data_IF_647841900544
#
_entry.id   IF_647841900544
#
_cell.length_a   1.000
_cell.length_b   1.000
_cell.length_c   1.000
_cell.angle_alpha   90.00
_cell.angle_beta   90.00
_cell.angle_gamma   90.00
#
_symmetry.space_group_name_H-M   'P 1'
#
loop_
_entity.id
_entity.type
_entity.pdbx_description
1 polymer ?
#
# COMPACT_ATOMS: atom_id res chain seq x y z
N UNK A 1 -6.78 16.31 3.19
CA UNK A 1 -6.45 14.88 2.42
C UNK A 1 -6.77 13.97 2.78
N UNK A 2 -6.73 12.58 1.80
CA UNK A 2 -8.27 11.35 2.14
C UNK A 2 -7.42 10.37 1.40
N UNK A 3 -6.88 9.53 2.52
CA UNK A 3 -5.77 9.00 2.23
C UNK A 3 -6.33 7.59 2.08
N UNK A 4 -6.01 6.16 1.76
CA UNK A 4 -6.58 5.13 1.65
C UNK A 4 -5.86 3.99 1.97
N UNK A 5 -5.86 3.47 3.16
CA UNK A 5 -4.77 2.29 3.15
C UNK A 5 -5.29 1.26 3.50
N UNK A 6 -4.69 0.40 2.85
CA UNK A 6 -4.92 -1.15 2.19
C UNK A 6 -4.09 -2.26 3.16
N UNK A 7 -4.82 -3.17 3.59
CA UNK A 7 -4.26 -3.86 4.79
C UNK A 7 -4.33 -5.23 4.07
N UNK A 8 -3.31 -5.68 3.66
CA UNK A 8 -3.21 -7.16 3.23
C UNK A 8 -2.73 -8.34 4.15
N UNK A 9 -2.68 -7.89 5.44
CA UNK A 9 -2.67 -9.01 6.72
C UNK A 9 -3.80 -9.88 6.66
N UNK A 10 -3.95 -11.08 6.57
CA UNK A 10 -4.49 -12.56 6.64
C UNK A 10 -5.33 -12.17 7.76
N UNK A 11 -4.50 -11.39 9.04
CA UNK A 11 -4.95 -11.16 10.50
C UNK A 11 -5.95 -9.79 10.69
N UNK A 12 -6.31 -9.13 9.89
CA UNK A 12 -6.52 -7.73 9.70
C UNK A 12 -5.72 -6.93 10.48
N UNK A 13 -6.59 -6.76 11.57
CA UNK A 13 -5.92 -6.19 12.82
C UNK A 13 -4.67 -6.42 13.61
N UNK A 14 -3.62 -6.73 12.76
CA UNK A 14 -1.82 -7.19 12.91
C UNK A 14 -0.90 -6.12 13.31
N UNK A 15 -0.11 -6.66 13.49
CA UNK A 15 1.07 -5.52 13.09
C UNK A 15 1.28 -4.51 11.84
N UNK A 16 1.20 -4.79 10.36
CA UNK A 16 0.85 -3.82 9.79
C UNK A 16 -0.41 -2.84 9.89
N UNK A 17 -1.45 -3.30 10.54
CA UNK A 17 -2.56 -2.17 10.90
C UNK A 17 -2.13 -1.00 11.41
N UNK A 18 -1.34 -2.02 13.00
CA UNK A 18 -0.59 -0.78 13.96
C UNK A 18 0.29 -0.19 13.27
N UNK A 19 1.28 -0.39 12.59
CA UNK A 19 2.06 0.48 11.86
C UNK A 19 1.49 1.39 11.37
N UNK A 20 0.03 1.56 10.40
CA UNK A 20 -0.48 2.51 9.45
C UNK A 20 -1.34 3.45 10.61
N UNK A 21 -1.52 2.74 11.96
CA UNK A 21 -2.27 3.81 12.73
C UNK A 21 -1.12 4.61 13.53
N UNK A 22 -0.26 4.19 13.43
CA UNK A 22 1.23 5.25 13.79
C UNK A 22 1.04 6.42 12.89
N UNK A 23 1.50 5.62 11.44
CA UNK A 23 1.59 6.89 10.20
C UNK A 23 0.19 8.03 10.62
N UNK A 24 -0.80 7.09 10.66
CA UNK A 24 -2.28 7.89 10.40
C UNK A 24 -2.36 8.88 11.85
N UNK A 25 -1.88 8.50 13.29
CA UNK A 25 -1.23 9.49 14.26
C UNK A 25 -0.77 10.23 14.26
N UNK A 26 0.62 10.34 13.15
CA UNK A 26 1.63 11.21 12.75
C UNK A 26 1.02 12.50 12.10
N UNK A 27 0.30 11.80 10.83
CA UNK A 27 -0.17 12.84 9.97
C UNK A 27 -1.34 13.88 10.10
N UNK A 28 -2.17 13.00 11.18
CA UNK A 28 -3.65 13.62 12.17
C UNK A 28 -3.01 14.86 12.88
N UNK A 29 -1.70 14.96 13.99
CA UNK A 29 -0.99 16.43 14.24
C UNK A 29 -0.60 17.42 13.30
N UNK A 30 0.04 16.68 11.80
CA UNK A 30 -0.35 17.97 11.39
C UNK A 30 -1.04 18.50 10.18
N UNK A 31 -2.40 18.04 10.59
CA UNK A 31 -3.84 18.84 9.88
C UNK A 31 -4.57 17.99 9.67
N UNK A 32 -5.74 17.95 9.00
CA UNK A 32 -6.68 17.51 8.41
C UNK A 32 -6.69 16.28 7.94
N UNK A 33 -6.96 15.43 8.08
CA UNK A 33 -6.65 14.52 7.49
C UNK A 33 -7.95 13.13 7.77
N UNK A 34 -8.28 13.20 6.34
CA UNK A 34 -9.53 11.52 6.27
C UNK A 34 -8.96 10.09 5.66
N UNK A 35 -9.29 9.26 6.80
CA UNK A 35 -7.98 8.04 6.56
C UNK A 35 -9.52 6.43 6.56
N UNK A 36 -9.43 6.38 5.40
CA UNK A 36 -9.70 5.06 5.45
C UNK A 36 -8.78 3.23 5.63
N UNK A 37 -9.65 2.55 6.22
CA UNK A 37 -9.05 1.55 6.22
C UNK A 37 -9.89 0.39 4.97
N UNK A 38 -8.86 -0.16 4.17
CA UNK A 38 -9.49 -1.34 3.38
C UNK A 38 -8.79 -2.59 3.66
N UNK A 39 -9.24 -3.29 4.74
CA UNK A 39 -8.61 -4.98 4.89
C UNK A 39 -9.17 -5.89 3.87
N UNK A 40 -8.02 -6.30 2.99
CA UNK A 40 -8.05 -6.89 1.86
C UNK A 40 -8.95 -8.68 2.28
N UNK A 41 -8.59 -8.93 3.34
CA UNK A 41 -9.72 -9.71 4.18
C UNK A 41 -10.89 -9.96 4.21
N UNK A 42 -11.62 -8.50 4.14
CA UNK A 42 -12.59 -8.73 4.16
C UNK A 42 -13.57 -8.16 3.17
N UNK A 43 -12.48 -8.01 1.87
CA UNK A 43 -13.09 -7.22 0.61
C UNK A 43 -13.32 -8.78 -0.40
N UNK A 44 -14.60 -8.72 -0.82
CA UNK A 44 -15.02 -9.54 -2.00
C UNK A 44 -13.88 -9.23 -2.81
N UNK A 45 -12.45 -10.06 -3.09
CA UNK A 45 -11.58 -9.80 -4.14
C UNK A 45 -11.26 -11.83 -4.64
N UNK A 46 -11.64 -11.95 -5.46
CA UNK A 46 -11.50 -13.06 -6.49
C UNK A 46 -10.30 -13.21 -7.07
N UNK A 47 -10.07 -14.47 -7.35
CA UNK A 47 -8.54 -14.44 -8.09
C UNK A 47 -8.89 -14.05 -9.03
N UNK A 48 -7.34 -13.56 -10.21
CA UNK A 48 -7.14 -13.36 -11.34
C UNK A 48 -7.20 -14.87 -12.45
N UNK A 49 -8.03 -14.88 -13.25
CA UNK A 49 -8.19 -15.49 -13.99
C UNK A 49 -6.88 -15.51 -14.90
N UNK A 50 -6.12 -14.77 -15.28
CA UNK A 50 -4.82 -14.37 -15.84
C UNK A 50 -5.49 -14.29 -17.76
N UNK A 51 -6.95 -14.08 -18.29
CA UNK A 51 -7.50 -14.34 -19.26
C UNK A 51 -7.07 -12.76 -20.15
N UNK A 52 -6.09 -11.67 -20.19
CA UNK A 52 -6.05 -11.24 -20.66
C UNK A 52 -6.94 -9.68 -21.09
N UNK A 53 -8.41 -9.79 -21.03
CA UNK A 53 -9.45 -9.27 -21.56
C UNK A 53 -9.37 -7.87 -20.62
N UNK A 54 -8.94 -7.49 -19.51
CA UNK A 54 -9.28 -6.15 -19.03
C UNK A 54 -7.55 -5.50 -19.85
N UNK A 55 -6.88 -6.59 -20.12
CA UNK A 55 -5.70 -5.38 -20.73
C UNK A 55 -6.23 -4.87 -21.94
N UNK A 56 -6.19 -5.95 -23.13
CA UNK A 56 -6.73 -5.74 -24.50
C UNK A 56 -7.79 -5.27 -25.03
N UNK A 57 -9.25 -5.06 -23.92
CA UNK A 57 -10.12 -4.85 -24.39
C UNK A 57 -10.79 -3.28 -23.33
N UNK A 58 -10.02 -3.11 -22.04
CA UNK A 58 -10.26 -2.49 -21.28
C UNK A 58 -10.74 -3.25 -19.97
N UNK A 59 -10.65 -2.30 -18.83
CA UNK A 59 -11.24 -2.55 -17.31
C UNK A 59 -12.38 -3.80 -17.00
N UNK A 60 -13.63 -2.40 -17.81
CA UNK A 60 -15.20 -2.74 -17.97
C UNK A 60 -15.15 -4.66 -18.46
N UNK A 61 -13.93 -5.08 -19.51
CA UNK A 61 -14.27 -5.94 -19.86
C UNK A 61 -13.41 -7.35 -18.93
N UNK A 62 -13.38 -7.33 -17.99
CA UNK A 62 -12.99 -8.63 -16.89
C UNK A 62 -14.58 -9.39 -16.44
N UNK A 63 -13.78 -10.62 -17.25
CA UNK A 63 -15.32 -10.90 -16.52
C UNK A 63 -15.51 -11.67 -15.20
N UNK A 64 -15.07 -10.79 -14.32
CA UNK A 64 -14.74 -10.98 -12.86
C UNK A 64 -16.09 -9.89 -12.14
N UNK A 65 -17.23 -10.44 -11.56
CA UNK A 65 -17.92 -9.37 -10.65
C UNK A 65 -17.69 -9.62 -9.11
N UNK A 66 -16.91 -8.27 -8.70
CA UNK A 66 -16.47 -8.37 -7.61
C UNK A 66 -16.18 -6.88 -6.77
N UNK A 67 -15.74 -6.61 -6.02
CA UNK A 67 -14.86 -5.75 -5.34
C UNK A 67 -14.05 -4.53 -6.18
N UNK A 68 -13.11 -5.55 -7.25
CA UNK A 68 -12.18 -4.82 -7.57
C UNK A 68 -12.61 -2.95 -8.75
N UNK A 69 -13.72 -3.07 -8.84
CA UNK A 69 -13.92 -1.93 -9.30
C UNK A 69 -13.96 -0.82 -8.28
N UNK A 70 -14.89 -1.09 -7.24
CA UNK A 70 -14.75 -0.30 -6.90
C UNK A 70 -13.62 0.32 -5.49
N UNK A 71 -12.55 -0.61 -5.29
CA UNK A 71 -11.16 -0.48 -4.47
C UNK A 71 -10.78 0.72 -5.73
N UNK A 72 -11.08 0.58 -7.17
CA UNK A 72 -10.27 1.17 -8.13
C UNK A 72 -10.90 2.58 -7.90
N UNK A 73 -11.74 2.83 -7.89
CA UNK A 73 -12.46 4.27 -7.76
C UNK A 73 -12.46 4.79 -6.10
N UNK A 74 -12.42 4.24 -5.38
CA UNK A 74 -12.23 4.35 -4.23
C UNK A 74 -9.77 5.08 -4.35
N UNK A 75 -9.49 4.56 -4.92
CA UNK A 75 -7.81 5.06 -5.13
C UNK A 75 -8.05 6.02 -5.64
N UNK A 76 -8.80 6.50 -7.15
CA UNK A 76 -8.90 7.24 -7.84
C UNK A 76 -9.18 8.44 -7.29
N UNK A 77 -10.16 8.65 -6.03
CA UNK A 77 -10.41 9.68 -4.98
C UNK A 77 -9.60 9.91 -3.89
N UNK A 78 -8.50 9.26 -3.59
CA UNK A 78 -7.55 9.37 -2.79
C UNK A 78 -6.97 10.52 -3.00
N UNK A 79 -6.04 11.05 -1.99
CA UNK A 79 -4.82 11.86 -2.60
C UNK A 79 -3.36 11.26 -1.75
N UNK A 80 -3.63 10.19 -1.36
CA UNK A 80 -2.86 9.00 -1.00
C UNK A 80 -3.06 7.62 -0.81
N UNK A 81 -1.97 6.66 -1.25
CA UNK A 81 -2.89 5.55 -0.77
C UNK A 81 -1.42 5.04 0.09
N UNK A 82 -1.57 3.90 1.11
CA UNK A 82 -0.48 2.99 1.79
C UNK A 82 -0.85 1.62 1.57
N UNK A 83 0.08 0.95 1.22
CA UNK A 83 0.43 -0.68 0.47
C UNK A 83 0.68 -1.18 1.90
N UNK A 84 0.32 -2.06 3.20
CA UNK A 84 0.54 -2.53 3.86
C UNK A 84 0.66 -4.54 4.01
N UNK A 85 1.94 -5.20 3.69
CA UNK A 85 2.07 -6.00 3.46
C UNK A 85 2.84 -6.91 4.41
N UNK A 86 2.51 -8.04 5.32
CA UNK A 86 3.44 -8.92 6.02
C UNK A 86 4.25 -9.27 5.22
N UNK A 87 5.41 -9.39 5.65
CA UNK A 87 6.94 -10.62 4.58
C UNK A 87 6.40 -11.94 5.24
N UNK A 88 6.03 -12.45 4.29
CA UNK A 88 5.90 -14.00 4.63
C UNK A 88 6.47 -14.58 3.42
N UNK A 89 7.95 -15.24 3.95
CA UNK A 89 8.63 -15.95 3.03
C UNK A 89 9.13 -15.06 1.75
N UNK A 90 9.83 -14.21 2.11
CA UNK A 90 10.43 -13.00 1.59
C UNK A 90 9.33 -12.54 0.32
N UNK A 91 8.32 -12.64 0.91
CA UNK A 91 7.04 -11.84 -0.19
C UNK A 91 5.99 -10.98 0.24
N UNK A 92 5.19 -10.45 -0.02
CA UNK A 92 3.94 -10.15 0.05
C UNK A 92 3.09 -11.27 0.70
N UNK A 93 1.87 -11.02 1.34
CA UNK A 93 1.17 -11.90 1.57
C UNK A 93 0.21 -12.63 0.25
N UNK A 94 -0.64 -13.50 0.79
CA UNK A 94 -1.56 -14.09 -0.53
C UNK A 94 -2.74 -13.15 -0.56
N UNK A 95 -2.87 -12.58 -0.03
CA UNK A 95 -4.46 -11.32 0.17
C UNK A 95 -3.38 -10.60 -0.97
N UNK A 96 -2.20 -9.58 -0.40
CA UNK A 96 -1.85 -8.50 -1.10
C UNK A 96 -1.81 -8.75 -2.67
N UNK A 97 -0.56 -10.34 -2.75
CA UNK A 97 -0.19 -10.72 -4.33
C UNK A 97 -2.13 -10.89 -5.39
N UNK A 98 -2.97 -11.57 -4.57
CA UNK A 98 -4.38 -11.37 -5.21
C UNK A 98 -4.48 -9.87 -5.94
N UNK A 99 -4.61 -9.13 -4.73
CA UNK A 99 -4.77 -7.49 -4.87
C UNK A 99 -3.63 -7.12 -6.22
N UNK A 100 -2.64 -7.52 -6.13
CA UNK A 100 -1.51 -7.00 -6.97
C UNK A 100 -1.82 -8.08 -8.44
N UNK A 101 -2.02 -8.99 -8.34
CA UNK A 101 -2.56 -9.36 -9.57
C UNK A 101 -3.91 -9.04 -9.99
N UNK A 102 -5.05 -8.64 -9.48
CA UNK A 102 -6.20 -7.90 -10.03
C UNK A 102 -6.16 -6.80 -10.54
N UNK A 103 -5.31 -5.87 -9.84
CA UNK A 103 -4.51 -4.51 -10.70
C UNK A 103 -3.55 -4.70 -11.31
N UNK A 104 -2.61 -5.69 -12.17
CA UNK A 104 -2.12 -5.89 -13.28
C UNK A 104 -2.73 -5.62 -14.50
N UNK A 105 -4.29 -4.45 -14.70
CA UNK A 105 -4.50 -3.83 -15.55
C UNK A 105 -4.02 -2.06 -15.40
N UNK A 106 -3.99 -1.85 -14.19
CA UNK A 106 -3.31 -0.26 -13.70
C UNK A 106 -1.86 -0.57 -13.95
N UNK A 107 -1.04 -1.75 -14.04
CA UNK A 107 0.05 -1.79 -14.14
C UNK A 107 0.62 -1.48 -15.90
N UNK A 108 0.00 -2.57 -16.88
CA UNK A 108 -0.32 -1.82 -17.99
C UNK A 108 -0.94 -0.87 -18.47
N UNK A 109 -1.72 -0.30 -17.81
CA UNK A 109 -2.30 0.52 -18.13
C UNK A 109 -2.38 1.79 -16.92
N UNK A 110 -0.99 2.61 -16.94
CA UNK A 110 -0.81 3.36 -15.52
C UNK A 110 -1.60 4.18 -15.46
N UNK A 111 -2.54 4.56 -14.33
CA UNK A 111 -3.16 5.19 -13.61
C UNK A 111 -2.15 5.92 -12.20
N UNK A 112 -4.05 6.65 -11.61
CA UNK A 112 -3.45 6.86 -9.95
C UNK A 112 -1.92 8.13 -10.26
N UNK A 113 -2.09 8.86 -11.16
CA UNK A 113 -0.76 9.92 -11.32
C UNK A 113 -1.06 11.10 -10.46
N UNK A 114 -1.88 11.09 -9.83
CA UNK A 114 -1.60 12.56 -8.98
C UNK A 114 -1.69 11.67 -7.63
N UNK A 115 -2.33 10.71 -6.99
CA UNK A 115 -1.71 9.84 -6.27
C UNK A 115 -0.27 9.83 -5.59
N UNK A 116 -0.02 9.98 -4.10
CA UNK A 116 1.09 9.10 -3.59
C UNK A 116 1.12 8.01 -3.35
N UNK A 117 2.26 7.18 -3.37
CA UNK A 117 1.64 5.93 -2.45
C UNK A 117 3.11 5.71 -1.83
N UNK A 118 2.57 5.41 -0.46
CA UNK A 118 3.63 4.78 0.88
C UNK A 118 3.82 3.19 0.68
N UNK A 119 4.45 2.65 0.81
CA UNK A 119 4.53 1.34 1.10
C UNK A 119 5.28 0.88 2.32
N UNK A 120 5.10 -0.59 3.04
CA UNK A 120 5.03 -0.76 4.84
C UNK A 120 5.07 -2.14 4.37
N UNK A 121 6.37 -2.66 4.41
CA UNK A 121 6.44 -4.44 4.77
C UNK A 121 6.33 -4.16 6.45
N UNK A 122 6.11 -5.47 7.08
CA UNK A 122 6.70 -6.17 8.21
C UNK A 122 7.32 -7.08 8.73
N UNK A 123 8.16 -7.76 9.15
CA UNK A 123 8.14 -9.02 9.25
C UNK A 123 9.27 -9.68 10.74
N UNK A 124 8.74 -10.54 11.03
CA UNK A 124 9.82 -10.76 12.33
C UNK A 124 11.66 -11.29 11.84
N UNK A 125 12.15 -11.30 10.95
CA UNK A 125 13.25 -11.67 10.53
C UNK A 125 13.35 -10.14 9.41
N UNK A 126 14.00 -11.28 8.68
CA UNK A 126 14.74 -10.55 6.87
C UNK A 126 13.84 -10.50 6.22
N UNK A 127 13.74 -10.47 4.90
CA UNK A 127 12.83 -10.51 3.55
C UNK A 127 12.05 -9.25 3.56
N UNK A 128 11.96 -8.04 4.09
CA UNK A 128 11.12 -6.87 4.14
C UNK A 128 11.22 -6.28 2.70
N UNK A 129 12.50 -5.95 2.35
CA UNK A 129 13.07 -5.27 0.91
C UNK A 129 12.44 -6.38 -0.16
N UNK A 130 12.50 -7.26 -0.54
CA UNK A 130 11.91 -8.21 -1.07
C UNK A 130 10.45 -8.02 -1.36
N UNK A 131 10.04 -8.15 -0.16
CA UNK A 131 8.56 -7.70 0.31
C UNK A 131 7.78 -6.46 -0.33
N UNK A 132 8.59 -5.12 -0.18
CA UNK A 132 8.77 -3.37 -1.08
C UNK A 132 8.61 -3.95 -1.96
N UNK A 133 9.47 -4.11 -2.80
CA UNK A 133 9.96 -4.66 -4.46
C UNK A 133 8.65 -5.29 -5.17
N UNK A 134 8.05 -6.04 -4.23
CA UNK A 134 6.53 -6.95 -4.95
C UNK A 134 5.55 -6.28 -5.32
N UNK A 135 5.73 -5.34 -3.92
CA UNK A 135 4.43 -3.99 -4.07
C UNK A 135 4.71 -2.98 -4.80
N UNK A 136 6.22 -2.56 -5.00
CA UNK A 136 6.43 -1.21 -5.84
C UNK A 136 5.81 -1.08 -7.47
N UNK A 137 5.41 -1.94 -7.90
CA UNK A 137 5.21 -2.16 -9.01
C UNK A 137 3.52 -2.39 -9.42
N UNK A 138 2.78 -2.23 -8.34
CA UNK A 138 1.14 -2.55 -8.35
C UNK A 138 0.79 -1.87 -9.07
N UNK A 139 1.03 -0.51 -9.16
CA UNK A 139 0.00 0.34 -10.67
C UNK A 139 0.99 1.24 -11.31
N UNK A 140 1.98 -0.19 -11.79
CA UNK A 140 3.14 0.68 -12.83
C UNK A 140 3.88 1.79 -12.02
N UNK A 141 3.94 2.42 -13.40
CA UNK A 141 4.75 4.32 -12.97
C UNK A 141 3.59 4.92 -12.70
N UNK A 142 2.34 4.90 -12.32
CA UNK A 142 0.97 5.82 -12.18
C UNK A 142 1.35 6.46 -10.79
N UNK A 143 1.39 6.26 -9.51
CA UNK A 143 1.87 6.86 -8.30
C UNK A 143 3.06 7.23 -8.03
N UNK A 144 3.46 8.27 -7.93
CA UNK A 144 4.92 8.60 -6.95
C UNK A 144 4.83 7.74 -5.34
N UNK A 145 6.14 7.18 -5.56
CA UNK A 145 6.23 6.21 -4.44
C UNK A 145 7.27 7.41 -3.42
N UNK A 146 6.41 7.47 -2.46
CA UNK A 146 7.02 8.92 -1.60
C UNK A 146 7.89 8.34 -0.60
N UNK A 147 7.58 7.17 0.45
CA UNK A 147 8.23 6.39 0.90
C UNK A 147 7.94 5.10 1.28
N UNK A 148 9.35 4.53 1.92
CA UNK A 148 9.01 2.34 2.34
C UNK A 148 9.41 2.40 3.40
N UNK A 149 8.96 1.81 4.19
CA UNK A 149 8.59 1.03 5.90
C UNK A 149 8.79 0.07 5.65
N UNK A 150 10.19 -0.32 6.24
CA UNK A 150 10.18 -1.54 6.90
C UNK A 150 10.45 -1.60 7.98
N UNK A 151 9.47 -2.97 8.90
CA UNK A 151 9.33 -3.05 10.41
C UNK A 151 9.84 -4.24 11.22
N UNK A 152 10.35 -4.51 11.42
CA UNK A 152 10.81 -5.94 12.84
C UNK A 152 9.91 -5.51 13.76
N UNK A 153 9.11 -6.77 13.68
CA UNK A 153 7.70 -7.14 14.32
C UNK A 153 8.45 -8.83 14.68
N UNK A 154 8.83 -9.08 15.67
CA UNK A 154 9.07 -10.46 15.87
C UNK A 154 8.44 -10.64 17.11
N UNK A 155 8.07 -11.84 17.18
CA UNK A 155 6.64 -12.10 18.68
C UNK A 155 7.74 -12.04 19.86
N UNK A 156 8.78 -11.41 20.03
CA UNK A 156 9.47 -11.24 21.38
C UNK A 156 9.55 -9.57 21.26
N UNK A 157 10.22 -9.24 22.20
CA UNK A 157 10.10 -7.54 22.67
C UNK A 157 11.17 -7.03 21.78
N UNK A 158 11.63 -5.87 21.36
CA UNK A 158 12.96 -5.26 20.69
C UNK A 158 13.48 -4.85 21.82
N UNK A 159 14.85 -4.25 21.59
CA UNK A 159 15.49 -3.32 22.34
C UNK A 159 14.58 -2.10 22.74
N UNK A 160 14.53 -1.22 23.45
CA UNK A 160 14.35 0.08 23.46
C UNK A 160 15.06 0.95 22.59
N UNK A 161 16.06 0.83 22.23
CA UNK A 161 17.00 1.84 21.23
C UNK A 161 16.25 1.48 19.49
N UNK A 162 16.03 -0.27 19.29
CA UNK A 162 15.65 -0.63 18.17
C UNK A 162 14.28 -0.25 18.41
N UNK A 163 13.53 -0.34 19.32
CA UNK A 163 11.76 0.22 18.96
C UNK A 163 11.67 1.43 18.43
N UNK A 164 12.39 2.10 19.47
CA UNK A 164 12.38 4.08 19.11
C UNK A 164 13.22 4.26 17.76
N UNK A 165 13.93 3.67 17.22
CA UNK A 165 14.74 4.19 16.27
C UNK A 165 13.50 4.19 14.78
N UNK A 166 12.64 2.72 14.92
CA UNK A 166 11.96 2.28 14.16
C UNK A 166 10.67 3.13 14.48
N UNK A 167 10.11 3.46 15.28
CA UNK A 167 9.11 4.67 15.81
C UNK A 167 9.74 6.31 14.76
N UNK A 168 11.21 6.13 15.14
CA UNK A 168 11.61 7.66 14.37
C UNK A 168 11.17 7.86 12.80
N UNK A 169 11.57 6.19 12.59
CA UNK A 169 11.25 6.08 11.16
C UNK A 169 10.52 6.14 10.27
N UNK A 170 9.34 5.65 11.14
CA UNK A 170 8.10 5.94 10.98
C UNK A 170 6.92 7.27 11.09
N UNK A 171 7.73 8.16 12.05
CA UNK A 171 6.91 9.71 12.01
C UNK A 171 7.99 10.24 10.79
N UNK A 172 9.13 10.02 10.66
CA UNK A 172 9.95 10.53 9.20
C UNK A 172 9.11 10.60 7.99
N UNK A 173 8.73 9.25 7.83
CA UNK A 173 7.89 8.72 6.57
C UNK A 173 6.63 9.19 6.56
N UNK A 174 6.24 9.24 8.13
CA UNK A 174 4.94 10.02 7.91
C UNK A 174 4.74 11.01 7.75
N UNK A 175 5.79 12.26 7.99
CA UNK A 175 6.00 13.50 7.84
C UNK A 175 6.07 13.78 6.42
N UNK A 176 6.91 13.06 5.80
CA UNK A 176 7.28 13.25 4.30
C UNK A 176 6.40 13.15 3.64
N UNK A 177 5.53 12.09 3.84
CA UNK A 177 4.09 11.48 2.87
C UNK A 177 2.97 12.51 2.85
N UNK A 178 2.73 13.20 4.39
CA UNK A 178 1.41 14.12 4.40
C UNK A 178 2.28 15.92 3.79
N UNK A 179 3.72 15.79 3.87
CA UNK A 179 4.21 17.36 2.82
C UNK A 179 3.81 16.89 1.40
N UNK A 180 4.58 16.14 1.06
CA UNK A 180 4.41 15.49 -0.80
C UNK A 180 3.02 15.66 -0.91
N UNK A 181 2.08 14.85 -0.56
CA UNK A 181 0.63 15.51 -1.03
C UNK A 181 0.47 16.78 -0.49
N UNK A 182 0.47 17.63 0.20
CA UNK A 182 0.17 18.71 0.76
C UNK A 182 0.79 20.12 -0.11
N UNK A 183 2.05 19.61 -0.91
CA UNK A 183 2.64 20.54 -1.70
C UNK A 183 2.02 20.01 -3.66
N UNK A 184 2.04 19.09 -3.84
CA UNK A 184 1.02 18.91 -4.48
C UNK A 184 1.99 18.42 -5.74
N UNK A 185 3.20 19.24 -5.80
CA UNK A 185 4.56 18.90 -6.65
C UNK A 185 4.03 16.97 -6.96
N UNK A 186 4.38 16.87 -8.62
CA UNK A 186 5.01 15.47 -8.82
C UNK A 186 6.07 15.15 -9.17
N UNK A 187 6.81 14.45 -9.13
CA UNK A 187 7.80 13.66 -10.04
C UNK A 187 7.29 13.07 -11.23
N UNK A 188 7.94 13.25 -12.00
CA UNK A 188 8.15 12.58 -13.61
C UNK A 188 8.53 11.46 -13.72
N UNK A 189 6.97 10.66 -13.81
CA UNK A 189 6.80 9.03 -13.58
C UNK A 189 8.17 8.67 -14.43
N UNK A 190 8.71 7.73 -13.97
CA UNK A 190 10.32 6.58 -14.28
C UNK A 190 9.90 5.65 -13.48
N UNK A 191 10.43 4.47 -14.49
CA UNK A 191 10.70 2.92 -14.27
C UNK A 191 11.78 2.98 -12.57
N UNK A 192 10.53 2.10 -11.11
CA UNK A 192 11.48 2.28 -9.79
C UNK A 192 12.10 1.20 -9.85
#
# INVERSE_FOLDING_TARGET
MKILAVIGSPRGKGQGSRIVEKVEKKMKRLGKLDFEYLFLKDADLKLCRGCFLCISKGRKFCPIEDDANKIEEKIGNTDGVILSSPGYVYNVSWLMKNFIDRFAYSNHRPQFFDQKLMLIANSGGAGMEETIDAMRNTFGVGPEIVDEITYMSPPWDLTDKAAVKQDNTVDKAAANFYNSILNGEREVPGLH
#
